data_IF_064810623230
#
_entry.id   IF_064810623230
#
_cell.length_a   1.000
_cell.length_b   1.000
_cell.length_c   1.000
_cell.angle_alpha   90.00
_cell.angle_beta   90.00
_cell.angle_gamma   90.00
#
_symmetry.space_group_name_H-M   'P 1'
#
loop_
_entity.id
_entity.type
_entity.pdbx_description
1 polymer ?
#
# COMPACT_ATOMS: atom_id res chain seq x y z
N UNK A 1 34.74 17.71 2.19
CA UNK A 1 34.23 17.18 3.41
C UNK A 1 33.24 16.62 2.64
N UNK A 2 32.85 15.30 1.99
CA UNK A 2 31.97 14.31 1.01
C UNK A 2 31.42 13.72 2.26
N UNK A 3 29.48 14.73 2.84
CA UNK A 3 29.01 13.97 3.35
C UNK A 3 28.09 13.09 2.43
N UNK A 4 28.56 12.16 2.35
CA UNK A 4 27.63 11.18 1.99
C UNK A 4 26.29 11.24 2.27
N UNK A 5 25.53 11.24 2.57
CA UNK A 5 23.78 10.97 2.78
C UNK A 5 23.48 9.23 2.47
N UNK A 6 23.72 8.95 3.58
CA UNK A 6 23.60 7.52 4.50
C UNK A 6 21.75 7.73 4.18
N UNK A 7 21.29 7.10 2.63
CA UNK A 7 19.65 6.85 2.98
C UNK A 7 19.44 5.61 3.73
N UNK A 8 18.87 6.62 4.85
CA UNK A 8 18.27 5.64 5.89
C UNK A 8 17.32 4.72 5.58
N UNK A 9 17.44 3.28 5.58
CA UNK A 9 16.84 2.12 4.75
C UNK A 9 15.36 2.13 5.85
N UNK A 10 14.39 2.44 5.35
CA UNK A 10 13.19 2.87 6.14
C UNK A 10 12.28 1.47 6.38
N UNK A 11 12.77 0.40 6.03
CA UNK A 11 12.57 -0.83 5.97
C UNK A 11 13.18 -1.85 6.23
N UNK A 12 13.42 -2.98 7.16
CA UNK A 12 14.17 -4.36 7.20
C UNK A 12 13.63 -5.49 7.51
N UNK A 13 13.81 -6.34 6.81
CA UNK A 13 13.70 -8.04 7.03
C UNK A 13 14.60 -8.74 7.04
N UNK A 14 14.20 -9.59 8.65
CA UNK A 14 15.45 -10.48 9.00
C UNK A 14 14.56 -12.07 9.25
N UNK A 15 15.67 -13.08 8.07
CA UNK A 15 14.69 -14.12 8.61
C UNK A 15 15.41 -15.00 9.96
N UNK A 16 14.61 -15.47 10.63
CA UNK A 16 14.83 -16.28 12.06
C UNK A 16 15.13 -17.56 12.19
N UNK A 17 13.83 -18.13 11.53
CA UNK A 17 14.05 -19.44 11.05
C UNK A 17 12.85 -20.09 9.79
N UNK A 18 13.81 -21.20 9.34
CA UNK A 18 13.57 -21.90 8.39
C UNK A 18 13.19 -23.62 8.45
N UNK A 19 11.78 -23.60 7.96
CA UNK A 19 11.00 -25.16 7.98
C UNK A 19 10.68 -25.58 6.38
N UNK A 20 11.58 -26.04 5.52
CA UNK A 20 10.98 -26.32 4.57
C UNK A 20 11.39 -25.13 3.77
N UNK A 21 10.20 -24.75 2.87
CA UNK A 21 9.96 -23.68 2.25
C UNK A 21 9.31 -22.40 3.06
N UNK A 22 8.58 -22.62 4.77
CA UNK A 22 8.43 -21.67 5.39
C UNK A 22 9.35 -20.90 5.97
N UNK A 23 9.34 -19.45 6.24
CA UNK A 23 10.17 -18.74 6.94
C UNK A 23 9.67 -17.75 7.98
N UNK A 24 10.20 -18.26 9.37
CA UNK A 24 9.36 -16.97 10.37
C UNK A 24 11.07 -16.14 10.30
N UNK A 25 10.46 -14.77 10.72
CA UNK A 25 11.11 -13.86 10.44
C UNK A 25 10.32 -12.53 10.91
N UNK A 26 11.17 -10.96 10.98
CA UNK A 26 10.93 -9.81 11.38
C UNK A 26 11.06 -8.75 10.65
N UNK A 27 10.32 -8.26 10.24
CA UNK A 27 10.33 -7.22 9.36
C UNK A 27 10.11 -6.34 10.07
N UNK A 28 11.07 -4.69 10.16
CA UNK A 28 10.71 -3.61 11.06
C UNK A 28 10.58 -2.14 10.23
N UNK A 29 9.91 -1.62 10.83
CA UNK A 29 9.44 -0.44 9.67
C UNK A 29 9.53 0.82 10.76
N UNK A 30 10.38 1.95 9.93
CA UNK A 30 10.40 3.14 10.76
C UNK A 30 9.43 4.27 10.28
N UNK A 31 8.53 4.88 11.29
CA UNK A 31 7.93 5.44 11.57
C UNK A 31 8.58 6.91 11.93
N UNK A 32 8.06 7.78 11.19
CA UNK A 32 8.78 9.58 11.88
C UNK A 32 7.95 9.63 13.89
N UNK A 33 9.36 9.18 14.21
CA UNK A 33 9.34 8.97 16.25
C UNK A 33 9.08 7.56 16.12
N UNK A 34 8.78 6.62 15.64
CA UNK A 34 8.36 5.10 16.22
C UNK A 34 8.84 4.20 15.45
N UNK A 35 9.23 3.35 16.27
CA UNK A 35 10.04 2.07 15.08
C UNK A 35 8.83 1.05 15.44
N UNK A 36 8.08 -0.08 14.24
CA UNK A 36 6.77 -1.09 13.87
C UNK A 36 7.83 -2.05 13.83
N UNK A 37 7.80 -3.15 14.78
CA UNK A 37 8.45 -4.21 14.73
C UNK A 37 7.16 -5.69 14.58
N UNK A 38 7.32 -6.64 14.02
CA UNK A 38 6.18 -7.54 13.24
C UNK A 38 6.94 -8.86 13.06
N UNK A 39 6.41 -9.56 13.45
CA UNK A 39 6.99 -11.25 13.28
C UNK A 39 6.36 -11.54 11.97
N UNK A 40 7.06 -12.51 11.35
CA UNK A 40 6.22 -12.90 9.72
C UNK A 40 6.22 -14.31 10.02
N UNK A 41 5.67 -15.63 9.65
CA UNK A 41 3.86 -14.87 9.36
C UNK A 41 2.99 -14.16 10.08
N UNK A 42 2.68 -12.77 9.32
CA UNK A 42 1.73 -11.58 9.97
C UNK A 42 0.70 -11.38 9.38
N UNK A 43 -0.75 -11.27 9.78
CA UNK A 43 -1.70 -10.16 9.00
C UNK A 43 -2.40 -8.94 9.05
N UNK A 44 -2.73 -8.56 8.19
CA UNK A 44 -2.73 -7.05 7.96
C UNK A 44 -4.61 -7.24 8.58
N UNK A 45 -4.78 -6.35 8.95
CA UNK A 45 -6.23 -5.70 9.43
C UNK A 45 -6.39 -4.87 7.77
N UNK A 46 -7.61 -5.70 7.41
CA UNK A 46 -7.90 -4.62 5.54
C UNK A 46 -8.86 -3.56 6.75
N UNK A 47 -8.71 -2.38 6.01
CA UNK A 47 -9.51 -0.98 6.38
C UNK A 47 -9.67 -0.57 4.90
N UNK A 48 -10.49 0.24 4.51
CA UNK A 48 -10.86 1.63 3.50
C UNK A 48 -9.83 2.33 3.34
N UNK A 49 -10.29 3.35 4.48
CA UNK A 49 -9.88 4.77 4.70
C UNK A 49 -9.23 4.47 5.99
N UNK A 50 -8.44 3.44 6.30
CA UNK A 50 -7.61 3.49 7.27
C UNK A 50 -7.90 3.24 8.83
N UNK A 51 -9.39 2.88 8.97
CA UNK A 51 -9.70 2.55 10.21
C UNK A 51 -10.37 1.45 9.77
N UNK A 52 -10.55 0.68 11.12
CA UNK A 52 -11.53 -0.80 11.05
C UNK A 52 -12.55 -0.50 11.13
N UNK A 53 -13.64 -1.14 10.49
CA UNK A 53 -15.06 -1.31 10.43
C UNK A 53 -15.53 -1.43 11.67
N UNK A 54 -16.07 -0.60 12.32
CA UNK A 54 -16.86 -0.74 13.59
C UNK A 54 -16.03 -1.07 14.69
N UNK A 55 -15.12 -0.12 14.17
CA UNK A 55 -14.02 0.02 15.19
C UNK A 55 -13.11 1.28 15.55
N UNK A 56 -13.43 2.01 16.61
CA UNK A 56 -12.99 3.32 17.09
C UNK A 56 -11.13 3.41 17.81
N UNK A 57 -10.70 4.57 17.35
CA UNK A 57 -9.61 4.24 17.81
C UNK A 57 -8.79 4.27 19.15
N UNK A 58 -9.64 4.64 19.58
CA UNK A 58 -9.37 3.87 21.29
C UNK A 58 -9.55 2.54 21.82
N UNK A 59 -10.39 1.88 20.77
CA UNK A 59 -10.19 0.00 20.78
C UNK A 59 -9.23 -0.37 20.36
N UNK A 60 -8.44 -0.06 20.01
CA UNK A 60 -7.14 -0.23 18.58
C UNK A 60 -6.39 -1.01 19.96
N UNK A 61 -6.37 -0.36 20.74
CA UNK A 61 -6.03 -0.42 22.22
C UNK A 61 -6.14 -2.36 23.00
N UNK A 62 -7.25 -2.87 22.79
CA UNK A 62 -7.46 -4.03 23.18
C UNK A 62 -7.50 -4.49 22.36
N UNK A 63 -6.81 -4.61 21.21
CA UNK A 63 -6.74 -5.78 20.09
C UNK A 63 -5.53 -7.05 20.24
N UNK A 64 -5.03 -7.52 19.97
CA UNK A 64 -3.83 -8.57 20.34
C UNK A 64 -2.72 -7.75 19.88
N UNK A 65 -1.80 -7.23 20.78
CA UNK A 65 -0.65 -6.63 20.77
C UNK A 65 0.91 -7.32 20.53
N UNK A 66 1.73 -7.57 19.49
CA UNK A 66 1.74 -6.27 18.55
C UNK A 66 1.21 -6.77 16.96
N UNK A 67 0.67 -7.90 17.23
CA UNK A 67 0.23 -8.44 15.92
C UNK A 67 -1.07 -7.87 15.23
N UNK A 68 -1.54 -7.08 15.92
CA UNK A 68 -2.91 -6.42 15.10
C UNK A 68 -2.11 -4.54 14.74
N UNK A 69 -0.82 -4.07 14.74
CA UNK A 69 -0.44 -2.83 14.60
C UNK A 69 -0.36 -2.84 12.92
N UNK A 70 -0.47 -3.40 11.85
CA UNK A 70 -0.53 -3.71 10.78
C UNK A 70 -2.01 -3.35 10.14
N UNK A 71 -2.24 -2.43 9.33
CA UNK A 71 -3.52 -2.33 7.91
C UNK A 71 -3.22 -1.86 6.92
N UNK A 72 -3.83 -2.70 6.32
CA UNK A 72 -3.74 -2.25 4.90
C UNK A 72 -5.11 -1.61 4.39
N UNK A 73 -4.11 -0.68 3.42
CA UNK A 73 -5.57 0.94 3.57
C UNK A 73 -5.65 0.84 1.87
N UNK A 74 -6.99 1.16 1.20
CA UNK A 74 -7.26 1.41 -0.67
C UNK A 74 -6.73 2.58 -0.84
N UNK A 75 -5.71 2.90 -0.99
CA UNK A 75 -5.59 4.58 -1.89
C UNK A 75 -6.65 4.92 -2.35
N UNK A 76 -7.39 4.16 -3.42
CA UNK A 76 -8.39 4.46 -4.50
C UNK A 76 -9.69 4.98 -3.82
N UNK A 77 -10.02 4.71 -2.27
CA UNK A 77 -10.67 5.34 -1.51
C UNK A 77 -10.65 6.64 -1.12
N UNK A 78 -9.34 7.19 -1.16
CA UNK A 78 -9.55 8.63 -0.79
C UNK A 78 -9.06 9.60 -2.20
N UNK A 79 -9.36 9.28 -3.31
CA UNK A 79 -9.06 9.70 -4.67
C UNK A 79 -10.65 10.55 -4.42
N UNK A 80 -11.55 10.15 -4.31
CA UNK A 80 -12.82 11.25 -3.88
C UNK A 80 -13.58 11.92 -2.65
N UNK A 81 -12.10 12.16 -1.66
CA UNK A 81 -12.60 12.51 -0.28
C UNK A 81 -11.98 13.75 -0.26
N UNK A 82 -11.05 13.54 0.78
CA UNK A 82 -9.77 15.08 1.04
C UNK A 82 -9.30 15.17 -0.22
N UNK A 83 -8.90 16.82 -0.59
CA UNK A 83 -7.94 16.62 -1.44
C UNK A 83 -6.52 16.56 -0.70
N UNK A 84 -5.76 15.63 -1.61
CA UNK A 84 -4.68 15.23 -1.70
C UNK A 84 -3.40 15.97 -0.57
N UNK A 85 -3.33 17.45 -1.42
CA UNK A 85 -2.80 18.96 -0.57
C UNK A 85 -3.09 18.95 0.87
N UNK A 86 -4.24 18.93 1.11
CA UNK A 86 -5.06 18.59 2.66
C UNK A 86 -4.47 17.75 3.86
N UNK A 87 -4.08 16.45 3.06
CA UNK A 87 -3.40 14.86 3.42
C UNK A 87 -2.15 15.44 3.96
N UNK A 88 -1.88 15.58 2.65
CA UNK A 88 0.23 15.91 2.64
C UNK A 88 0.19 17.29 3.84
N UNK A 89 -0.73 18.18 3.67
CA UNK A 89 -0.57 19.36 4.82
C UNK A 89 -0.73 18.73 6.13
N UNK A 90 -1.84 18.06 6.59
CA UNK A 90 -1.71 17.35 7.95
C UNK A 90 -0.68 16.27 8.48
N UNK A 91 0.39 15.93 7.40
CA UNK A 91 1.69 15.28 7.14
C UNK A 91 1.56 13.70 6.99
N UNK A 92 0.52 13.44 6.46
CA UNK A 92 0.18 12.49 5.74
C UNK A 92 -0.88 11.70 6.48
N UNK A 93 -1.06 10.00 6.32
CA UNK A 93 -2.24 9.10 6.71
C UNK A 93 -1.98 9.13 8.12
N UNK A 94 -0.90 8.49 8.91
CA UNK A 94 -0.81 8.68 10.19
C UNK A 94 -1.32 9.49 10.91
N UNK A 95 -0.89 10.49 10.43
CA UNK A 95 -1.25 11.78 11.15
C UNK A 95 -2.60 11.99 10.84
N UNK A 96 -3.36 12.01 10.26
CA UNK A 96 -4.86 12.20 9.71
C UNK A 96 -5.33 11.29 10.71
N UNK A 97 -5.03 9.66 10.87
CA UNK A 97 -5.84 8.87 11.28
C UNK A 97 -5.46 8.65 12.85
N UNK A 98 -4.68 9.96 13.42
CA UNK A 98 -4.43 9.82 14.90
C UNK A 98 -3.59 8.09 14.83
N UNK A 99 -3.16 7.50 14.03
CA UNK A 99 -2.08 6.63 14.20
C UNK A 99 -0.82 6.39 13.84
N UNK A 100 -0.01 6.73 14.62
CA UNK A 100 1.57 7.30 14.63
C UNK A 100 2.43 5.97 14.90
N UNK A 101 2.07 5.15 15.94
CA UNK A 101 2.12 3.53 16.62
C UNK A 101 2.55 2.70 15.12
N UNK A 102 1.30 2.72 14.36
CA UNK A 102 0.81 1.82 13.23
C UNK A 102 1.38 1.82 11.98
N UNK A 103 1.64 0.43 11.55
CA UNK A 103 2.22 0.48 10.26
C UNK A 103 0.54 0.21 9.07
N UNK A 104 1.14 1.09 8.18
CA UNK A 104 -0.29 1.23 6.75
C UNK A 104 0.63 0.87 5.36
N UNK A 105 0.24 0.30 5.03
CA UNK A 105 0.41 -0.71 3.82
C UNK A 105 -0.56 -0.05 2.83
N UNK A 106 -0.27 0.66 1.66
CA UNK A 106 -1.21 1.15 0.48
C UNK A 106 -1.55 -0.12 -0.50
N UNK A 107 -2.10 -0.28 -0.37
CA UNK A 107 -2.59 -1.76 -1.59
C UNK A 107 -4.07 -1.49 -2.14
N UNK A 108 -4.35 -1.12 -3.71
CA UNK A 108 -4.81 -0.93 -4.44
C UNK A 108 -6.03 -1.55 -4.43
N UNK A 109 -6.08 -3.05 -3.67
CA UNK A 109 -7.56 -3.81 -3.35
C UNK A 109 -8.11 -3.90 -2.40
N UNK A 110 -9.54 -3.47 -3.03
CA UNK A 110 -10.18 -3.53 -1.38
C UNK A 110 -11.22 -4.72 -1.12
N UNK A 111 -10.07 -5.73 -0.42
CA UNK A 111 -10.68 -6.96 -0.03
C UNK A 111 -12.26 -7.30 0.43
N UNK A 112 -12.83 -5.90 0.87
CA UNK A 112 -14.10 -6.35 1.83
C UNK A 112 -14.82 -6.26 0.48
N UNK A 113 -14.67 -5.49 -0.39
CA UNK A 113 -15.87 -5.36 -1.61
C UNK A 113 -15.34 -6.10 -2.78
N UNK A 114 -14.25 -6.65 -2.80
CA UNK A 114 -14.22 -7.36 -3.94
C UNK A 114 -14.13 -7.37 -5.41
N UNK A 115 -14.31 -5.59 -5.67
CA UNK A 115 -14.87 -5.66 -6.72
C UNK A 115 -14.29 -6.21 -8.45
N UNK A 116 -14.27 -7.27 -8.82
CA UNK A 116 -14.02 -7.89 -9.97
C UNK A 116 -14.19 -7.44 -11.46
N UNK A 117 -14.04 -6.50 -11.87
CA UNK A 117 -14.17 -6.22 -13.51
C UNK A 117 -12.85 -5.04 -13.60
N UNK A 118 -11.43 -5.12 -14.52
CA UNK A 118 -10.54 -4.35 -14.78
C UNK A 118 -10.62 -4.32 -16.49
N UNK A 119 -12.11 -4.52 -16.96
CA UNK A 119 -12.57 -5.06 -18.39
C UNK A 119 -12.10 -2.98 -19.22
N UNK A 120 -11.78 -2.65 -18.95
CA UNK A 120 -10.93 -1.60 -19.26
C UNK A 120 -9.76 -0.84 -19.28
N UNK A 121 -8.60 -1.46 -18.59
CA UNK A 121 -7.62 -1.32 -18.53
C UNK A 121 -6.60 -1.28 -19.74
N UNK A 122 -5.62 -0.18 -19.94
CA UNK A 122 -5.21 0.23 -21.06
C UNK A 122 -4.05 0.60 -20.55
N UNK A 123 -3.17 0.57 -21.85
CA UNK A 123 -1.68 0.69 -21.83
C UNK A 123 -0.90 1.70 -20.94
N UNK A 124 -1.83 2.61 -20.77
CA UNK A 124 -1.72 3.57 -20.10
C UNK A 124 -1.92 4.06 -18.04
N UNK A 125 -3.05 3.38 -18.22
CA UNK A 125 -3.41 3.29 -16.35
C UNK A 125 -4.18 2.05 -16.23
N UNK A 126 -4.23 1.41 -15.00
CA UNK A 126 -4.61 0.52 -14.35
C UNK A 126 -6.10 1.41 -13.99
N UNK A 127 -7.64 0.58 -14.80
CA UNK A 127 -8.77 0.70 -14.46
C UNK A 127 -9.48 -0.50 -13.11
N UNK A 128 -9.72 0.21 -12.30
CA UNK A 128 -10.57 -0.15 -11.12
C UNK A 128 -12.12 0.21 -10.73
N UNK A 129 -13.13 -0.52 -10.36
CA UNK A 129 -14.25 -0.06 -10.17
C UNK A 129 -14.04 0.03 -8.47
N UNK A 130 -14.65 1.16 -8.25
CA UNK A 130 -14.72 1.86 -6.97
C UNK A 130 -16.50 2.14 -6.64
N UNK A 131 -17.07 1.98 -5.62
CA UNK A 131 -18.18 2.32 -4.88
C UNK A 131 -18.69 3.66 -5.74
N UNK A 132 -17.77 4.41 -5.99
CA UNK A 132 -18.25 5.85 -6.67
C UNK A 132 -18.11 5.49 -8.14
N UNK A 133 -18.20 4.69 -8.61
CA UNK A 133 -17.85 3.84 -9.99
C UNK A 133 -16.56 3.78 -10.94
N UNK A 134 -16.30 3.60 -11.86
CA UNK A 134 -14.82 3.40 -12.64
C UNK A 134 -14.06 4.50 -12.29
N UNK A 135 -12.74 4.36 -11.83
CA UNK A 135 -11.67 5.54 -11.91
C UNK A 135 -10.65 4.54 -12.52
N UNK A 136 -9.56 5.50 -13.57
CA UNK A 136 -8.40 4.43 -14.20
C UNK A 136 -7.21 6.04 -13.73
N UNK A 137 -6.27 4.80 -13.16
CA UNK A 137 -5.40 5.80 -12.65
C UNK A 137 -4.22 5.74 -13.69
N UNK A 138 -2.92 6.59 -13.71
CA UNK A 138 -1.58 6.67 -14.42
C UNK A 138 -0.92 5.88 -12.98
N UNK A 139 0.35 5.61 -13.51
CA UNK A 139 1.95 5.50 -12.87
C UNK A 139 1.85 6.52 -12.14
N UNK A 140 1.93 7.64 -12.90
CA UNK A 140 2.66 9.20 -12.26
C UNK A 140 1.57 9.43 -10.82
N UNK A 141 0.38 9.39 -11.54
CA UNK A 141 -0.90 10.24 -10.29
C UNK A 141 -1.34 9.06 -9.48
N UNK A 142 -0.53 7.94 -9.67
CA UNK A 142 -0.86 7.04 -8.40
C UNK A 142 0.36 6.81 -7.54
N UNK A 143 1.94 7.42 -8.24
CA UNK A 143 2.87 7.82 -6.90
C UNK A 143 2.98 8.91 -6.47
N UNK A 144 2.09 10.13 -7.28
CA UNK A 144 1.91 11.67 -6.18
C UNK A 144 0.60 11.44 -4.72
N UNK A 145 0.05 10.36 -5.55
CA UNK A 145 -0.87 10.17 -4.01
C UNK A 145 -0.28 9.43 -3.31
N UNK A 146 0.37 8.16 -3.22
CA UNK A 146 1.53 7.75 -2.36
C UNK A 146 2.23 8.90 -1.65
N UNK A 147 2.80 9.27 -2.44
CA UNK A 147 3.50 10.69 -2.04
C UNK A 147 3.23 11.67 -1.20
N UNK A 148 1.54 11.88 -1.21
CA UNK A 148 0.74 12.61 -0.12
C UNK A 148 0.14 11.59 1.13
N UNK A 149 0.13 10.57 0.63
CA UNK A 149 -0.25 9.59 1.64
C UNK A 149 0.84 9.16 2.79
N UNK A 150 1.90 9.05 2.24
CA UNK A 150 3.18 8.58 2.76
C UNK A 150 2.86 7.12 3.96
N UNK A 151 2.09 6.17 3.32
CA UNK A 151 2.54 5.08 3.86
C UNK A 151 3.75 4.69 4.46
N UNK A 152 3.81 3.00 4.91
CA UNK A 152 5.22 2.26 5.54
C UNK A 152 5.69 1.81 4.22
N UNK A 153 4.71 1.22 2.90
CA UNK A 153 5.15 0.71 1.90
C UNK A 153 3.84 0.70 1.34
N UNK A 154 3.97 0.28 -0.07
CA UNK A 154 2.86 0.65 -1.27
C UNK A 154 2.95 -0.54 -2.06
N UNK A 155 1.93 -1.03 -2.57
CA UNK A 155 1.90 -2.29 -3.80
C UNK A 155 1.92 -1.40 -5.28
N UNK A 156 2.93 -1.70 -6.08
CA UNK A 156 2.88 -1.21 -7.43
C UNK A 156 1.31 -1.39 -8.01
N UNK A 157 1.39 -0.29 -9.05
CA UNK A 157 0.02 -0.54 -9.87
C UNK A 157 0.19 -1.90 -10.82
N UNK A 158 -0.88 -3.14 -10.62
CA UNK A 158 -0.93 -4.17 -11.02
C UNK A 158 -1.62 -4.12 -12.09
N UNK A 159 -1.52 -4.28 -13.89
CA UNK A 159 -3.06 -4.83 -14.30
C UNK A 159 -3.55 -6.45 -13.91
N UNK A 160 -4.37 -6.11 -13.19
CA UNK A 160 -5.10 -7.21 -12.96
C UNK A 160 -6.40 -7.84 -13.70
N UNK A 161 -5.58 -9.08 -14.30
CA UNK A 161 -6.52 -10.10 -14.72
C UNK A 161 -7.49 -11.64 -14.16
N UNK A 162 -8.27 -12.01 -14.51
CA UNK A 162 -8.59 -13.21 -14.20
C UNK A 162 -8.13 -13.71 -14.08
N UNK A 163 -8.22 -15.14 -13.19
CA UNK A 163 -7.36 -16.40 -14.30
C UNK A 163 -7.55 -17.39 -14.95
N UNK A 164 -8.74 -16.79 -15.29
CA UNK A 164 -9.73 -17.94 -16.95
C UNK A 164 -9.24 -17.19 -18.23
N UNK A 165 -8.34 -15.92 -18.46
CA UNK A 165 -8.02 -15.02 -19.80
C UNK A 165 -6.97 -15.94 -20.23
N UNK A 166 -6.69 -15.76 -21.92
CA UNK A 166 -5.81 -16.70 -22.76
C UNK A 166 -4.65 -15.65 -22.60
N UNK A 167 -3.62 -16.63 -22.70
CA UNK A 167 -2.34 -16.51 -22.37
C UNK A 167 -1.81 -15.54 -22.83
N UNK A 168 -2.18 -14.99 -24.12
CA UNK A 168 -1.90 -13.81 -24.73
C UNK A 168 -2.19 -12.66 -23.93
N UNK A 169 -3.52 -12.60 -23.12
CA UNK A 169 -4.13 -11.64 -22.27
C UNK A 169 -3.16 -11.30 -20.99
N UNK A 170 -2.70 -12.36 -20.68
CA UNK A 170 -2.27 -12.39 -19.49
C UNK A 170 -0.61 -12.20 -19.84
N UNK A 171 0.30 -12.85 -20.34
CA UNK A 171 1.54 -12.05 -20.55
C UNK A 171 1.50 -10.29 -21.19
N UNK A 172 0.26 -9.91 -21.85
CA UNK A 172 0.42 -8.51 -22.12
C UNK A 172 -0.30 -7.67 -20.22
N UNK A 173 -0.78 -8.86 -19.87
CA UNK A 173 -1.05 -7.90 -18.17
C UNK A 173 0.54 -7.87 -17.68
N UNK A 174 1.35 -8.91 -17.42
CA UNK A 174 3.04 -9.15 -16.77
C UNK A 174 3.65 -7.74 -17.12
N UNK A 175 3.33 -7.51 -19.03
CA UNK A 175 4.66 -6.93 -19.50
C UNK A 175 4.26 -5.29 -19.29
N UNK A 176 2.31 -5.20 -19.27
CA UNK A 176 2.23 -4.19 -18.08
C UNK A 176 2.51 -3.91 -17.02
N UNK A 177 2.31 -4.85 -16.45
CA UNK A 177 2.54 -4.60 -14.71
C UNK A 177 4.07 -3.96 -14.64
N UNK A 178 5.05 -4.96 -15.51
CA UNK A 178 6.48 -4.44 -15.16
C UNK A 178 6.81 -3.12 -15.64
N UNK A 179 6.26 -2.88 -17.02
CA UNK A 179 5.91 -1.53 -17.52
C UNK A 179 5.95 -0.39 -15.99
N UNK A 180 4.47 -0.39 -15.79
CA UNK A 180 4.10 -0.10 -14.97
C UNK A 180 5.23 0.88 -13.64
N UNK A 181 5.79 -0.90 -13.45
CA UNK A 181 6.53 -0.56 -11.84
C UNK A 181 8.09 -0.03 -11.89
N UNK A 182 8.61 0.03 -13.62
CA UNK A 182 9.52 0.76 -13.85
C UNK A 182 8.98 2.54 -13.82
N UNK A 183 7.85 2.69 -14.21
CA UNK A 183 7.54 4.25 -14.13
C UNK A 183 7.63 4.52 -12.74
N UNK A 184 6.86 3.66 -11.50
CA UNK A 184 6.15 4.16 -10.42
C UNK A 184 7.57 4.19 -9.96
N UNK A 185 8.45 3.58 -10.15
CA UNK A 185 10.35 3.40 -9.57
C UNK A 185 10.83 4.73 -10.04
N UNK A 186 10.70 4.95 -11.32
CA UNK A 186 11.25 6.47 -12.17
C UNK A 186 10.82 7.43 -11.53
N UNK A 187 9.21 7.48 -11.26
CA UNK A 187 8.49 8.98 -10.42
C UNK A 187 8.99 8.85 -8.91
N UNK A 188 9.67 7.70 -8.03
CA UNK A 188 9.98 7.57 -6.88
C UNK A 188 10.99 8.29 -6.51
N UNK A 189 11.80 8.16 -7.83
CA UNK A 189 13.38 9.05 -7.80
C UNK A 189 13.32 10.29 -7.69
N UNK A 190 12.50 11.00 -8.24
CA UNK A 190 12.02 12.71 -8.93
C UNK A 190 11.95 13.51 -7.60
N UNK A 191 11.20 13.10 -6.60
CA UNK A 191 11.27 13.83 -5.56
C UNK A 191 11.99 13.42 -4.17
#
# INVERSE_FOLDING_TARGET
>A
VRIQGHRRERMKFAVKALSGRARAGVLQVQNPGCCVSMETPCLMLSTRKGLPHFLSPDLLSSLPSPDSHLFQVCPLHFAEGLSMQSMNNLGGLHKMLGLPEYGLGAVLRDSIICLPESSSTNKNGASFETPFGRLSIKPAEYMKMISYMKPNWAVSLPDEVPAWVTEKRNKSSVDRTILWLDDCIKSSKME
#
